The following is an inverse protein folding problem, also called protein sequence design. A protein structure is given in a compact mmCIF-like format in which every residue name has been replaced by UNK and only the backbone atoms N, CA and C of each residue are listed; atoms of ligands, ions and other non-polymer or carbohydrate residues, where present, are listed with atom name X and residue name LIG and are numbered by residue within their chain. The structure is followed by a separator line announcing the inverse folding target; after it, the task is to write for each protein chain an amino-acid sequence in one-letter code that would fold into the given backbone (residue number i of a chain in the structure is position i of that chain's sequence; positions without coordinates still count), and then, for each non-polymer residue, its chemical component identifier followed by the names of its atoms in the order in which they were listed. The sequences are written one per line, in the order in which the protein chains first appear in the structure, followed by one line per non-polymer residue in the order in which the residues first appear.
data_IF_456403712217
#
_entry.id   IF_456403712217
#
_cell.length_a   1.000
_cell.length_b   1.000
_cell.length_c   1.000
_cell.angle_alpha   90.00
_cell.angle_beta   90.00
_cell.angle_gamma   90.00
#
_symmetry.space_group_name_H-M   'P 1'
#
loop_
_entity.id
_entity.type
_entity.pdbx_description
1 polymer ?
#
# COMPACT_ATOMS: atom_id res chain seq x y z
N UNK A 1 5.71 -7.34 -24.05
CA UNK A 1 5.45 -8.45 -23.26
C UNK A 1 6.19 -8.52 -22.01
N UNK A 2 7.09 -8.62 -22.22
CA UNK A 2 8.43 -9.30 -20.65
C UNK A 2 8.48 -7.79 -19.93
N UNK A 3 8.38 -6.20 -20.56
CA UNK A 3 8.06 -5.26 -19.32
C UNK A 3 6.90 -4.97 -18.58
N UNK A 4 5.64 -5.63 -19.08
CA UNK A 4 4.76 -5.43 -18.18
C UNK A 4 4.63 -6.48 -17.06
N UNK A 5 5.31 -7.92 -16.78
CA UNK A 5 5.61 -8.60 -16.64
C UNK A 5 7.24 -8.07 -14.94
N UNK A 6 7.65 -7.82 -15.74
CA UNK A 6 8.79 -7.38 -15.14
C UNK A 6 8.37 -6.06 -13.70
N UNK A 7 7.23 -5.54 -14.53
CA UNK A 7 6.92 -3.78 -13.62
C UNK A 7 5.89 -4.61 -12.22
N UNK A 8 5.02 -5.33 -12.84
CA UNK A 8 4.28 -6.34 -11.81
C UNK A 8 4.71 -7.19 -10.75
N UNK A 9 6.05 -7.79 -11.10
CA UNK A 9 7.33 -7.77 -10.05
C UNK A 9 7.92 -7.36 -8.87
N UNK A 10 8.05 -6.23 -9.62
CA UNK A 10 8.56 -4.92 -9.07
C UNK A 10 7.49 -3.97 -8.19
N UNK A 11 6.16 -4.15 -8.56
CA UNK A 11 5.19 -3.83 -7.72
C UNK A 11 4.85 -4.77 -6.78
N UNK A 12 4.35 -5.75 -6.46
CA UNK A 12 4.61 -7.05 -5.98
C UNK A 12 5.43 -6.71 -4.53
N UNK A 13 7.13 -6.59 -4.89
CA UNK A 13 8.04 -6.57 -4.07
C UNK A 13 8.00 -5.57 -3.29
N UNK A 14 7.82 -4.34 -4.15
CA UNK A 14 7.17 -2.93 -3.14
C UNK A 14 6.22 -3.12 -2.57
N UNK A 15 5.43 -3.62 -2.45
CA UNK A 15 4.17 -3.79 -1.68
C UNK A 15 4.18 -5.06 -0.53
N UNK A 16 5.29 -5.54 -0.99
CA UNK A 16 5.49 -6.56 0.53
C UNK A 16 6.84 -5.51 1.84
N UNK A 17 7.33 -4.94 0.78
CA UNK A 17 8.25 -3.96 2.02
C UNK A 17 7.31 -3.22 2.47
N UNK A 18 6.61 -2.19 1.67
CA UNK A 18 5.59 -1.56 2.58
C UNK A 18 4.99 -2.41 3.42
N UNK A 19 4.36 -3.88 3.32
CA UNK A 19 3.54 -4.57 4.30
C UNK A 19 4.16 -4.78 5.52
N UNK A 20 5.36 -5.45 4.96
CA UNK A 20 6.75 -5.51 6.17
C UNK A 20 6.78 -3.86 7.32
N UNK A 21 7.04 -3.14 6.48
CA UNK A 21 7.61 -1.98 7.15
C UNK A 21 6.02 -1.33 7.82
N UNK A 22 4.76 -1.18 7.99
CA UNK A 22 3.50 -0.75 8.59
C UNK A 22 3.49 -1.10 9.00
N UNK A 23 3.34 -2.72 9.39
CA UNK A 23 2.74 -3.93 10.14
C UNK A 23 2.72 -3.33 11.28
N UNK A 24 3.92 -3.11 12.09
CA UNK A 24 3.67 -2.87 13.10
C UNK A 24 3.28 -1.72 13.93
N UNK A 25 3.33 -0.75 13.19
CA UNK A 25 2.19 0.67 13.47
C UNK A 25 0.97 0.56 13.03
N UNK A 26 0.85 -0.19 11.96
CA UNK A 26 -1.11 -0.64 11.78
C UNK A 26 -1.63 -1.07 13.10
N UNK A 27 -0.80 -2.08 13.73
CA UNK A 27 -1.29 -2.81 14.45
C UNK A 27 -1.30 -2.19 15.77
N UNK A 28 -0.65 -1.51 16.65
CA UNK A 28 -0.88 -0.38 16.84
C UNK A 28 -1.26 0.47 17.23
N UNK A 29 -2.03 1.17 16.38
CA UNK A 29 -3.09 1.80 16.09
C UNK A 29 -4.76 1.22 15.67
N UNK A 30 -4.96 -0.04 15.06
CA UNK A 30 -5.90 -0.25 15.22
C UNK A 30 -6.29 -0.78 13.65
N UNK A 31 -5.57 -0.04 13.17
CA UNK A 31 -5.63 0.12 11.09
C UNK A 31 -5.16 -1.09 10.65
N UNK A 32 -4.71 -2.06 10.79
CA UNK A 32 -4.69 -3.31 10.23
C UNK A 32 -5.01 -3.95 9.63
N UNK A 33 -6.34 -4.47 9.93
CA UNK A 33 -6.91 -5.39 8.92
C UNK A 33 -7.55 -4.35 8.46
N UNK A 34 -8.03 -3.11 7.90
CA UNK A 34 -7.90 -2.30 6.80
C UNK A 34 -7.13 -2.07 5.68
N UNK A 35 -5.84 -1.84 6.28
CA UNK A 35 -4.64 -1.41 5.87
C UNK A 35 -4.06 -2.55 4.72
N UNK A 36 -4.22 -3.80 5.14
CA UNK A 36 -3.84 -5.27 4.92
C UNK A 36 -4.80 -5.69 3.37
N UNK A 37 -6.19 -5.30 3.82
CA UNK A 37 -6.88 -5.35 2.57
C UNK A 37 -6.55 -4.32 1.81
N UNK A 38 -6.69 -3.52 1.80
CA UNK A 38 -6.45 -2.09 0.62
C UNK A 38 -4.74 -2.40 0.07
N UNK A 39 -3.95 -3.44 0.94
CA UNK A 39 -2.52 -3.35 0.20
C UNK A 39 -2.57 -4.80 -0.85
N UNK A 40 -3.45 -5.81 -0.31
CA UNK A 40 -3.98 -7.12 -1.03
C UNK A 40 -4.51 -6.43 -2.65
N UNK A 41 -5.93 -5.72 -1.87
CA UNK A 41 -6.65 -4.80 -3.51
C UNK A 41 -5.39 -4.58 -4.24
N UNK A 42 -4.81 -3.93 -3.94
CA UNK A 42 -3.53 -2.96 -5.05
C UNK A 42 -3.04 -4.17 -5.65
N UNK A 43 -2.65 -5.43 -4.78
CA UNK A 43 -1.59 -6.31 -5.46
C UNK A 43 -2.44 -7.05 -6.77
N UNK A 44 -4.10 -7.31 -6.79
CA UNK A 44 -4.30 -7.63 -7.93
C UNK A 44 -4.11 -7.60 -9.23
N UNK A 45 -3.73 -7.87 -10.08
CA UNK A 45 -2.90 -8.13 -11.52
C UNK A 45 -4.55 -7.21 -12.73
N UNK A 46 -5.37 -7.57 -11.89
CA UNK A 46 -6.58 -7.65 -13.15
C UNK A 46 -7.13 -5.97 -12.32
N UNK A 47 -7.15 -5.20 -11.36
CA UNK A 47 -7.87 -4.28 -10.90
C UNK A 47 -7.38 -3.28 -12.08
N UNK A 48 -8.55 -2.65 -12.94
CA UNK A 48 -8.54 -1.47 -13.65
C UNK A 48 -7.93 -0.27 -12.64
N UNK A 49 -7.13 0.42 -13.63
CA UNK A 49 -6.32 1.49 -13.23
C UNK A 49 -7.07 2.39 -12.48
N UNK A 50 -8.49 3.17 -12.75
CA UNK A 50 -9.03 3.92 -11.78
C UNK A 50 -8.97 3.54 -10.65
N UNK A 51 -9.31 2.16 -10.32
CA UNK A 51 -9.68 1.52 -8.80
C UNK A 51 -8.19 1.83 -8.17
N UNK A 52 -6.96 1.16 -9.00
CA UNK A 52 -5.75 1.37 -8.31
C UNK A 52 -5.55 2.84 -7.57
N UNK A 53 -5.83 3.69 -8.38
CA UNK A 53 -5.82 5.12 -8.30
C UNK A 53 -6.71 5.72 -6.57
N UNK A 54 -7.69 5.08 -6.54
CA UNK A 54 -8.75 5.09 -5.43
C UNK A 54 -8.15 4.55 -3.95
N UNK A 55 -7.47 3.29 -4.44
CA UNK A 55 -6.73 2.07 -3.57
C UNK A 55 -5.97 3.34 -3.08
N UNK A 56 -4.68 3.95 -3.65
CA UNK A 56 -3.71 4.46 -2.97
C UNK A 56 -4.12 6.10 -2.88
N UNK A 57 -4.92 6.16 -3.32
CA UNK A 57 -5.13 8.19 -2.49
C UNK A 57 -6.13 7.47 -1.19
N UNK A 58 -6.85 6.63 -1.00
CA UNK A 58 -7.36 6.30 0.17
C UNK A 58 -5.90 5.58 1.62
N UNK A 59 -4.64 4.77 0.79
CA UNK A 59 -3.31 4.92 1.83
C UNK A 59 -2.90 6.39 2.40
N UNK A 60 -3.03 6.93 0.90
CA UNK A 60 -2.13 8.57 1.40
C UNK A 60 -3.40 8.87 2.56
N UNK A 61 -4.30 8.91 2.96
CA UNK A 61 -5.22 10.03 3.16
C UNK A 61 -5.99 9.47 4.83
N UNK A 62 -5.94 8.43 4.40
CA UNK A 62 -6.57 7.65 6.11
C UNK A 62 -5.82 6.83 6.90
N UNK A 63 -4.81 6.58 6.51
CA UNK A 63 -3.73 5.76 7.40
C UNK A 63 -2.35 6.27 7.91
N UNK A 64 -2.73 6.57 9.21
CA UNK A 64 -1.73 7.59 10.09
C UNK A 64 0.04 7.44 10.19
N UNK A 65 -0.29 5.17 9.64
CA UNK A 65 1.13 4.68 9.78
C UNK A 65 1.92 5.18 8.35
N UNK A 66 0.95 5.55 7.59
CA UNK A 66 1.96 5.95 5.78
C UNK A 66 2.21 7.58 6.02
N UNK A 67 1.80 8.19 7.13
CA UNK A 67 1.51 9.58 7.15
C UNK A 67 3.36 10.07 7.23
N UNK A 68 4.32 11.14 6.47
CA UNK A 68 5.30 11.20 7.47
C UNK A 68 5.54 11.96 8.44
N UNK A 69 6.26 11.36 9.57
CA UNK A 69 6.29 12.21 10.56
C UNK A 69 6.62 13.30 10.44
N UNK A 70 5.72 14.29 11.23
CA UNK A 70 5.89 15.63 11.04
C UNK A 70 7.43 16.02 11.60
N UNK A 71 8.02 17.13 11.06
CA UNK A 71 9.13 17.44 11.45
C UNK A 71 8.67 18.61 12.07
N UNK A 72 8.79 18.26 13.40
CA UNK A 72 8.68 19.43 14.84
C UNK A 72 10.25 20.59 14.63
N UNK A 73 9.64 21.70 13.72
CA UNK A 73 10.05 22.84 13.79
C UNK A 73 10.55 23.75 15.17
#
# INVERSE_FOLDING_TARGET
VADAECTYGLMLYSLDRLYCAVERHAKATGEWEWLRLDLIDLAKPKLQTPDKFRVTSRLEQVYDCLLPVPKSH
#
